data_IF_055414232762
#
_entry.id   IF_055414232762
#
_cell.length_a   1.000
_cell.length_b   1.000
_cell.length_c   1.000
_cell.angle_alpha   90.00
_cell.angle_beta   90.00
_cell.angle_gamma   90.00
#
_symmetry.space_group_name_H-M   'P 1'
#
loop_
_entity.id
_entity.type
_entity.pdbx_description
1 polymer ?
#
# COMPACT_ATOMS: atom_id res chain seq x y z
N UNK A 1 -4.82 20.61 21.43
CA UNK A 1 -3.37 21.24 21.41
C UNK A 1 -2.82 20.38 19.94
N UNK A 2 -3.12 21.75 19.06
CA UNK A 2 -3.27 20.89 17.20
C UNK A 2 -2.48 19.59 17.06
N UNK A 3 -3.10 18.61 17.10
CA UNK A 3 -3.12 17.55 16.47
C UNK A 3 -2.41 17.66 14.36
N UNK A 4 -1.79 17.56 14.23
CA UNK A 4 -1.09 17.79 12.69
C UNK A 4 -0.84 16.29 12.16
N UNK A 5 -1.73 16.06 11.37
CA UNK A 5 -1.11 15.31 10.07
C UNK A 5 -0.08 15.14 9.87
N UNK A 6 0.05 13.64 9.60
CA UNK A 6 1.44 13.37 9.17
C UNK A 6 1.45 12.62 7.47
N UNK A 7 0.31 13.42 6.99
CA UNK A 7 0.25 13.20 5.56
C UNK A 7 1.98 13.46 4.75
N UNK A 8 2.47 12.51 3.80
CA UNK A 8 3.29 12.75 2.70
C UNK A 8 5.04 11.96 3.29
N UNK A 9 4.57 11.01 3.62
CA UNK A 9 6.19 10.13 3.81
C UNK A 9 6.63 9.66 2.70
N UNK A 10 7.68 9.71 2.09
CA UNK A 10 8.46 8.47 0.93
C UNK A 10 9.58 7.48 1.56
N UNK A 11 9.34 5.97 1.20
CA UNK A 11 10.56 5.31 1.84
C UNK A 11 11.56 6.06 1.51
N UNK A 12 12.76 5.10 1.70
CA UNK A 12 13.95 5.33 1.57
C UNK A 12 15.05 4.18 2.00
N UNK A 13 15.55 3.84 1.18
CA UNK A 13 16.70 3.04 2.20
C UNK A 13 17.88 3.90 2.64
N UNK A 14 17.99 3.09 4.22
CA UNK A 14 18.62 3.97 5.41
C UNK A 14 20.12 4.24 5.28
N UNK A 15 20.84 3.88 4.05
CA UNK A 15 21.85 4.66 3.57
C UNK A 15 21.72 5.76 2.59
N UNK A 16 20.48 6.13 2.54
CA UNK A 16 20.44 7.66 1.81
C UNK A 16 19.67 8.52 2.58
N UNK A 17 19.67 8.06 4.01
CA UNK A 17 19.50 9.47 4.48
C UNK A 17 20.39 10.49 4.45
N UNK A 18 19.82 11.74 4.44
CA UNK A 18 20.39 13.05 4.26
C UNK A 18 20.41 14.33 5.66
N UNK A 19 21.38 14.82 5.65
CA UNK A 19 21.01 16.16 6.51
C UNK A 19 20.36 16.87 5.56
N UNK A 20 19.13 17.30 6.68
CA UNK A 20 17.72 18.22 6.54
C UNK A 20 16.76 17.42 6.22
N UNK A 21 16.70 16.08 5.92
CA UNK A 21 15.49 14.84 5.63
C UNK A 21 14.77 15.09 6.88
N UNK A 22 13.49 15.28 6.34
CA UNK A 22 12.40 14.94 8.45
C UNK A 22 12.02 13.78 8.42
N UNK A 23 12.77 12.80 8.93
CA UNK A 23 12.64 11.03 9.53
C UNK A 23 11.39 10.85 10.61
N UNK A 24 10.71 10.25 9.78
CA UNK A 24 9.76 9.52 10.81
C UNK A 24 10.32 8.93 11.86
N UNK A 25 10.12 9.09 12.94
CA UNK A 25 10.38 8.01 14.64
C UNK A 25 9.47 7.08 14.79
N UNK A 26 10.44 6.35 14.97
CA UNK A 26 9.85 4.85 15.42
C UNK A 26 8.84 4.86 16.50
N UNK A 27 7.57 4.34 16.80
CA UNK A 27 6.88 4.07 18.36
C UNK A 27 6.30 5.69 18.23
N UNK A 28 5.31 5.99 17.09
CA UNK A 28 4.72 7.33 17.41
C UNK A 28 5.30 8.30 17.70
N UNK A 29 6.82 8.68 17.49
CA UNK A 29 7.61 9.42 18.57
C UNK A 29 7.69 11.03 17.64
N UNK A 30 6.42 11.17 16.49
CA UNK A 30 6.12 12.24 15.56
C UNK A 30 7.56 12.07 14.56
N UNK A 31 7.35 12.72 13.88
CA UNK A 31 8.83 13.55 12.85
C UNK A 31 10.40 14.11 13.35
N UNK A 32 11.33 14.29 13.05
CA UNK A 32 12.26 14.75 13.60
C UNK A 32 13.58 15.18 12.47
N UNK A 33 13.65 16.81 12.23
CA UNK A 33 14.95 17.18 11.10
C UNK A 33 16.27 16.14 10.95
N UNK A 34 17.07 15.87 10.65
CA UNK A 34 18.03 15.22 10.48
C UNK A 34 19.30 16.47 10.49
N UNK A 35 20.14 16.30 12.01
CA UNK A 35 21.06 17.78 11.51
C UNK A 35 22.34 16.96 11.57
N UNK A 36 22.69 15.69 11.42
CA UNK A 36 23.92 15.04 10.63
C UNK A 36 23.59 13.45 10.44
N UNK A 37 24.45 12.85 9.94
CA UNK A 37 24.48 11.31 9.59
C UNK A 37 25.68 10.62 9.27
N UNK A 38 25.91 9.73 10.04
CA UNK A 38 27.18 9.06 9.89
C UNK A 38 26.86 7.33 9.93
N UNK A 39 27.50 7.05 8.89
CA UNK A 39 27.77 5.47 8.62
C UNK A 39 29.21 4.87 9.53
N UNK A 40 28.19 3.93 10.25
CA UNK A 40 29.21 2.57 11.19
C UNK A 40 29.34 1.23 10.98
N UNK A 41 30.95 1.36 10.30
CA UNK A 41 30.89 0.28 10.19
C UNK A 41 31.27 -1.05 10.75
N UNK A 42 30.71 -2.29 10.34
CA UNK A 42 31.05 -3.55 11.25
C UNK A 42 32.73 -4.17 11.16
N UNK A 43 33.55 -5.08 11.80
CA UNK A 43 34.53 -5.37 12.02
C UNK A 43 35.35 -5.41 10.71
N UNK A 44 34.60 -5.72 9.91
CA UNK A 44 35.16 -6.16 8.67
C UNK A 44 35.01 -5.20 7.24
N UNK A 45 34.58 -4.20 8.05
CA UNK A 45 34.70 -2.78 7.11
C UNK A 45 33.19 -2.43 6.05
N UNK A 46 32.19 -3.53 6.55
CA UNK A 46 30.85 -3.18 5.78
C UNK A 46 29.69 -1.95 6.84
N UNK A 47 28.99 -1.32 5.95
CA UNK A 47 28.39 -0.79 6.65
C UNK A 47 27.48 -1.77 7.46
N UNK A 48 26.79 -1.14 8.71
CA UNK A 48 26.17 -1.81 9.86
C UNK A 48 25.52 -0.97 10.12
N UNK A 49 25.47 0.35 10.48
CA UNK A 49 24.15 1.12 10.95
C UNK A 49 24.35 2.53 10.24
N UNK A 50 23.33 3.27 10.35
CA UNK A 50 22.74 4.38 10.16
C UNK A 50 22.72 5.30 10.81
N UNK A 51 23.33 5.88 11.71
CA UNK A 51 23.18 6.38 13.03
C UNK A 51 22.95 8.08 12.59
N UNK A 52 21.81 8.41 12.86
CA UNK A 52 21.39 10.24 12.38
C UNK A 52 21.06 10.88 13.63
N UNK A 53 21.92 12.32 13.92
CA UNK A 53 21.61 13.00 14.79
C UNK A 53 20.11 13.82 14.85
N UNK A 54 18.93 13.83 15.53
CA UNK A 54 17.79 14.77 14.94
C UNK A 54 17.96 16.15 16.10
N UNK A 55 16.99 16.81 15.47
CA UNK A 55 17.05 18.74 16.06
C UNK A 55 17.42 18.57 17.45
N UNK A 56 16.98 17.88 18.35
CA UNK A 56 16.51 17.78 19.21
C UNK A 56 17.67 17.56 20.03
N UNK A 57 19.08 16.88 19.65
CA UNK A 57 19.85 15.98 19.79
C UNK A 57 20.34 15.01 20.15
N UNK A 58 19.17 13.95 20.26
CA UNK A 58 18.80 12.62 20.38
C UNK A 58 19.74 12.03 19.16
N UNK A 59 20.09 10.52 19.25
CA UNK A 59 20.76 10.24 18.26
C UNK A 59 19.45 8.69 18.21
N UNK A 60 19.30 8.19 16.78
CA UNK A 60 18.77 7.26 16.64
C UNK A 60 19.74 6.38 15.70
N UNK A 61 19.99 4.91 15.85
CA UNK A 61 20.43 3.98 15.21
C UNK A 61 19.49 3.05 14.30
N UNK A 62 19.87 3.06 12.93
CA UNK A 62 19.28 2.39 11.78
C UNK A 62 20.52 1.02 11.39
N UNK A 63 19.68 0.00 11.18
CA UNK A 63 20.62 -0.95 10.71
C UNK A 63 20.60 -0.53 8.96
N UNK A 64 21.64 -1.13 8.42
CA UNK A 64 22.06 -0.56 6.83
C UNK A 64 21.22 -1.57 6.52
N UNK A 65 21.08 -0.91 5.01
CA UNK A 65 19.64 -1.85 4.33
C UNK A 65 18.25 -1.86 4.79
N UNK A 66 18.21 -1.41 6.21
CA UNK A 66 17.02 -1.34 6.70
C UNK A 66 15.93 -0.14 5.88
N UNK A 67 14.43 -0.22 5.62
CA UNK A 67 13.86 0.40 4.71
C UNK A 67 13.63 1.94 6.22
N UNK A 68 13.96 2.99 5.53
CA UNK A 68 12.98 3.95 6.34
C UNK A 68 12.10 5.15 5.80
N UNK A 69 11.40 5.95 6.69
CA UNK A 69 10.46 7.00 6.07
C UNK A 69 10.88 8.52 6.50
N UNK A 70 10.71 9.68 5.22
CA UNK A 70 10.95 10.59 5.45
C UNK A 70 9.87 11.79 5.19
N UNK A 71 9.92 12.70 5.25
CA UNK A 71 9.01 13.64 4.53
C UNK A 71 9.40 13.94 3.42
N UNK A 72 8.36 13.85 2.41
CA UNK A 72 8.82 14.11 1.16
C UNK A 72 8.64 16.16 0.82
N UNK A 73 9.32 16.86 0.10
CA UNK A 73 9.55 17.84 0.69
C UNK A 73 8.29 18.97 0.18
N UNK A 74 7.04 18.09 -0.21
CA UNK A 74 6.06 18.83 -0.46
C UNK A 74 4.77 18.69 0.51
N UNK A 75 4.99 17.96 1.64
CA UNK A 75 3.76 17.87 2.55
C UNK A 75 3.03 18.93 3.39
N UNK A 76 3.44 20.45 3.21
CA UNK A 76 2.47 21.43 3.53
C UNK A 76 0.94 21.87 2.78
N UNK A 77 1.02 20.93 1.98
CA UNK A 77 -0.47 21.62 1.07
C UNK A 77 -1.35 20.28 0.39
N UNK A 78 -1.50 19.35 0.89
CA UNK A 78 -2.20 17.85 0.38
C UNK A 78 -3.49 16.93 1.10
N UNK A 79 -4.09 18.01 1.63
CA UNK A 79 -5.25 17.59 1.91
C UNK A 79 -6.45 17.70 1.53
N UNK A 80 -6.55 18.48 0.08
CA UNK A 80 -7.36 19.19 -0.43
C UNK A 80 -6.82 19.73 -1.97
N UNK A 81 -5.56 19.28 -2.07
CA UNK A 81 -4.90 19.95 -3.21
C UNK A 81 -4.44 18.84 -4.31
N UNK A 82 -4.68 16.95 -4.15
CA UNK A 82 -3.89 16.15 -4.98
C UNK A 82 -4.54 16.06 -6.08
N UNK A 83 -6.04 16.14 -5.95
CA UNK A 83 -6.64 17.19 -7.26
C UNK A 83 -6.49 18.00 -8.20
N UNK A 84 -6.08 19.06 -7.64
CA UNK A 84 -5.41 20.10 -8.22
C UNK A 84 -4.18 20.80 -8.75
N UNK A 85 -3.28 20.05 -8.33
CA UNK A 85 -1.89 20.38 -8.69
C UNK A 85 -1.47 18.75 -9.59
N UNK A 86 -1.65 17.48 -9.59
CA UNK A 86 -1.63 16.76 -10.74
C UNK A 86 -2.25 16.49 -12.18
N UNK A 87 -3.11 17.62 -12.26
CA UNK A 87 -3.63 17.85 -13.31
C UNK A 87 -5.22 16.64 -13.51
N UNK A 88 -5.81 15.97 -14.29
CA UNK A 88 -6.71 15.01 -14.76
C UNK A 88 -6.37 13.92 -13.97
N UNK A 89 -7.42 12.96 -13.87
CA UNK A 89 -6.89 11.71 -13.33
C UNK A 89 -6.19 10.38 -14.63
N UNK A 90 -6.49 11.15 -15.75
CA UNK A 90 -5.62 10.62 -17.18
C UNK A 90 -4.11 11.23 -16.68
N UNK A 91 -3.91 12.53 -16.68
CA UNK A 91 -2.75 12.63 -16.77
C UNK A 91 -1.96 12.13 -15.42
N UNK A 92 -2.32 12.04 -14.52
CA UNK A 92 -1.84 11.23 -13.37
C UNK A 92 -1.69 9.86 -13.65
N UNK A 93 -2.24 9.52 -14.56
CA UNK A 93 -2.01 7.93 -15.13
C UNK A 93 -0.65 7.91 -16.19
N UNK A 94 -1.07 8.86 -16.90
CA UNK A 94 0.05 8.87 -18.21
C UNK A 94 1.53 9.37 -17.04
N UNK A 95 1.19 9.94 -16.45
CA UNK A 95 3.26 10.82 -15.93
C UNK A 95 3.57 9.53 -15.03
N UNK A 96 2.72 8.65 -14.48
CA UNK A 96 3.32 7.50 -13.57
C UNK A 96 3.43 6.24 -14.53
N UNK A 97 2.91 6.09 -15.88
CA UNK A 97 3.06 5.23 -16.66
C UNK A 97 4.56 5.77 -17.72
N UNK A 98 4.61 7.05 -17.88
CA UNK A 98 5.90 7.27 -18.16
C UNK A 98 7.48 6.66 -17.33
N UNK A 99 7.19 7.16 -16.10
CA UNK A 99 8.40 6.25 -15.30
C UNK A 99 8.35 5.02 -15.42
N UNK A 100 7.44 3.88 -16.22
CA UNK A 100 7.87 2.56 -16.24
C UNK A 100 7.10 2.52 -17.88
N UNK A 101 8.35 2.57 -18.89
CA UNK A 101 8.26 2.37 -20.17
C UNK A 101 8.65 0.99 -20.47
N UNK A 102 8.80 -0.10 -19.89
CA UNK A 102 9.28 -0.95 -19.66
C UNK A 102 8.32 -1.77 -19.01
N UNK A 103 7.45 -1.92 -18.37
CA UNK A 103 6.38 -2.54 -17.92
C UNK A 103 5.43 -2.42 -18.77
N UNK A 104 5.10 -3.45 -19.57
CA UNK A 104 3.88 -3.23 -20.76
C UNK A 104 2.94 -3.48 -19.93
N UNK A 105 2.42 -3.82 -19.10
CA UNK A 105 1.31 -4.58 -18.59
C UNK A 105 0.20 -2.70 -17.56
N UNK A 106 1.76 -2.22 -17.15
CA UNK A 106 1.54 -0.99 -16.75
C UNK A 106 0.86 -0.08 -17.89
N UNK A 107 1.71 0.07 -18.89
CA UNK A 107 1.84 0.61 -20.70
C UNK A 107 0.57 0.31 -21.08
N UNK A 108 -0.45 -0.66 -21.15
CA UNK A 108 -1.59 -1.78 -21.88
C UNK A 108 -2.45 -0.95 -21.14
N UNK A 109 -2.58 -0.83 -19.59
CA UNK A 109 -3.82 -0.63 -18.44
C UNK A 109 -3.65 1.13 -18.76
N UNK A 110 -3.10 1.94 -18.79
CA UNK A 110 -2.59 3.41 -18.83
C UNK A 110 -3.18 3.84 -20.11
N UNK A 111 -3.11 2.63 -21.32
CA UNK A 111 -3.17 2.74 -22.87
C UNK A 111 -4.69 2.91 -22.71
N UNK A 112 -5.79 2.35 -22.04
CA UNK A 112 -7.16 2.33 -21.93
C UNK A 112 -7.47 3.19 -21.15
N UNK A 113 -6.57 3.58 -20.23
CA UNK A 113 -7.33 4.99 -19.25
C UNK A 113 -7.32 6.38 -19.81
N UNK A 114 -5.96 6.43 -20.51
CA UNK A 114 -5.49 7.51 -21.72
C UNK A 114 -6.75 7.90 -22.04
N UNK A 115 -7.66 6.92 -22.55
CA UNK A 115 -9.01 7.35 -23.23
C UNK A 115 -10.11 8.32 -22.76
N UNK A 116 -9.98 8.25 -21.36
CA UNK A 116 -11.15 9.08 -20.87
C UNK A 116 -11.54 7.98 -19.30
N UNK A 117 -11.26 8.38 -18.18
CA UNK A 117 -11.72 8.42 -17.06
C UNK A 117 -12.94 8.11 -16.09
N UNK A 118 -13.77 7.26 -16.76
CA UNK A 118 -15.15 7.34 -16.30
C UNK A 118 -15.37 6.43 -14.53
N UNK A 119 -15.26 7.16 -13.67
CA UNK A 119 -15.18 6.54 -12.18
C UNK A 119 -16.79 5.97 -11.62
N UNK A 120 -17.26 5.85 -12.65
CA UNK A 120 -19.04 5.52 -12.46
C UNK A 120 -18.72 4.07 -13.17
N UNK A 121 -17.98 4.05 -14.41
CA UNK A 121 -17.16 2.49 -15.09
C UNK A 121 -17.21 1.33 -14.28
N UNK A 122 -17.65 0.23 -13.99
CA UNK A 122 -16.70 -0.65 -13.35
C UNK A 122 -15.82 -1.02 -13.97
N UNK A 123 -15.11 -1.00 -15.10
CA UNK A 123 -14.38 -1.59 -16.28
C UNK A 123 -12.94 -0.14 -15.72
N UNK A 124 -13.20 0.98 -15.54
CA UNK A 124 -12.19 1.72 -15.65
C UNK A 124 -12.17 1.87 -13.93
N UNK A 125 -12.85 1.39 -12.39
CA UNK A 125 -12.15 1.18 -11.44
C UNK A 125 -11.66 0.22 -11.67
N UNK A 126 -12.07 -1.46 -12.21
CA UNK A 126 -10.75 -2.48 -12.16
C UNK A 126 -9.54 -1.75 -12.87
N UNK A 127 -9.19 -1.39 -13.94
CA UNK A 127 -8.20 -0.40 -14.86
C UNK A 127 -7.89 0.18 -13.75
N UNK A 128 -8.13 1.21 -12.94
CA UNK A 128 -7.05 1.39 -11.58
C UNK A 128 -6.76 0.78 -10.96
N UNK A 129 -7.42 -0.23 -10.23
CA UNK A 129 -7.31 -1.31 -9.08
C UNK A 129 -6.24 -1.90 -9.56
N UNK A 130 -6.34 -2.66 -11.01
CA UNK A 130 -4.87 -3.47 -11.42
C UNK A 130 -4.03 -2.10 -11.57
N UNK A 131 -3.84 -1.10 -11.69
CA UNK A 131 -2.74 -0.18 -12.02
C UNK A 131 -1.68 0.18 -10.70
N UNK A 132 -2.96 0.30 -10.00
CA UNK A 132 -2.55 0.27 -8.24
C UNK A 132 -1.78 -0.84 -7.67
N UNK A 133 -2.57 -2.06 -8.13
CA UNK A 133 -1.69 -3.12 -7.64
C UNK A 133 -0.69 -3.63 -8.64
N UNK A 134 -0.26 -3.28 -9.70
CA UNK A 134 0.83 -3.43 -10.41
C UNK A 134 2.10 -2.22 -9.80
N UNK A 135 1.70 -1.27 -9.31
CA UNK A 135 2.50 -0.45 -8.69
C UNK A 135 3.24 -0.37 -7.57
N UNK A 136 2.29 -1.46 -6.57
CA UNK A 136 2.50 -1.72 -4.97
C UNK A 136 3.41 -3.35 -5.51
N UNK A 137 2.66 -3.89 -6.14
CA UNK A 137 3.34 -5.55 -6.34
C UNK A 137 4.66 -6.13 -7.19
N UNK A 138 4.69 -5.26 -8.57
CA UNK A 138 5.42 -5.14 -9.67
C UNK A 138 6.48 -4.55 -9.32
N UNK A 139 6.48 -3.58 -9.22
CA UNK A 139 7.44 -2.04 -8.93
C UNK A 139 7.80 -1.92 -7.49
N UNK A 140 6.87 -2.01 -6.56
CA UNK A 140 7.39 -1.67 -5.41
C UNK A 140 7.18 -0.45 -5.38
N UNK A 141 6.32 0.54 -6.50
CA UNK A 141 6.27 2.09 -6.00
C UNK A 141 4.86 2.24 -5.23
N UNK A 142 5.23 2.31 -3.86
CA UNK A 142 4.11 2.70 -2.77
C UNK A 142 3.93 4.16 -2.47
N UNK A 143 4.69 5.22 -3.37
CA UNK A 143 3.98 6.06 -3.57
C UNK A 143 3.09 6.34 -4.67
N UNK A 144 3.46 6.37 -6.32
CA UNK A 144 2.25 6.15 -7.41
C UNK A 144 1.05 5.06 -6.92
N UNK A 145 1.35 4.13 -6.53
CA UNK A 145 0.32 3.32 -5.53
C UNK A 145 -0.59 3.71 -4.95
N UNK A 146 -0.19 4.34 -3.89
CA UNK A 146 -1.24 5.38 -3.11
C UNK A 146 -1.98 6.53 -3.79
N UNK A 147 -1.54 6.85 -4.93
CA UNK A 147 -1.78 8.49 -5.62
C UNK A 147 -2.91 8.28 -6.32
N UNK A 148 -3.20 6.60 -6.73
CA UNK A 148 -4.04 5.69 -7.96
C UNK A 148 -4.87 5.35 -7.20
N UNK A 149 -4.60 4.83 -5.71
CA UNK A 149 -5.70 3.97 -4.67
C UNK A 149 -6.49 4.92 -4.26
N UNK A 150 -5.94 6.52 -4.14
CA UNK A 150 -6.36 7.76 -3.70
C UNK A 150 -7.68 8.20 -4.78
N UNK A 151 -7.20 7.97 -6.17
CA UNK A 151 -8.89 8.21 -6.91
C UNK A 151 -9.87 7.22 -6.86
N UNK A 152 -9.58 6.18 -6.51
CA UNK A 152 -10.47 4.95 -6.12
C UNK A 152 -11.15 4.97 -4.79
N UNK A 153 -10.15 5.71 -3.99
CA UNK A 153 -10.92 6.06 -2.21
C UNK A 153 -11.79 6.76 -1.79
N UNK A 154 -11.62 8.07 -3.08
CA UNK A 154 -12.34 8.57 -3.35
C UNK A 154 -14.12 8.86 -3.42
N UNK A 155 -14.38 7.59 -3.93
CA UNK A 155 -15.74 7.27 -4.49
C UNK A 155 -16.54 6.54 -3.35
N UNK A 156 -17.66 7.28 -2.79
CA UNK A 156 -18.65 6.19 -2.29
C UNK A 156 -19.39 5.41 -2.46
N UNK A 157 -19.04 4.10 -1.71
CA UNK A 157 -20.26 3.28 -1.66
C UNK A 157 -21.82 3.86 -2.14
N UNK A 158 -22.27 3.21 -3.19
CA UNK A 158 -23.23 3.32 -3.63
C UNK A 158 -24.54 1.95 -4.36
N UNK A 159 -24.51 1.18 -3.41
CA UNK A 159 -24.97 0.43 -3.14
C UNK A 159 -24.87 -1.14 -4.30
N UNK A 160 -23.91 -0.36 -5.50
CA UNK A 160 -23.65 -1.35 -6.56
C UNK A 160 -22.35 -2.27 -6.06
N UNK A 161 -22.07 -3.57 -5.58
CA UNK A 161 -20.98 -4.45 -5.08
C UNK A 161 -20.17 -4.32 -6.00
N UNK A 162 -20.73 -4.59 -7.69
CA UNK A 162 -19.76 -4.90 -8.71
C UNK A 162 -18.93 -4.24 -8.72
N UNK A 163 -19.25 -2.73 -8.46
CA UNK A 163 -18.42 -1.79 -8.48
C UNK A 163 -17.27 -1.52 -7.28
N UNK A 164 -17.72 -1.84 -6.07
CA UNK A 164 -17.54 -1.29 -4.92
C UNK A 164 -16.26 -2.23 -4.49
N UNK A 165 -16.62 -3.53 -5.22
CA UNK A 165 -15.50 -4.27 -5.08
C UNK A 165 -13.81 -3.98 -5.09
N UNK A 166 -13.87 -2.75 -6.56
CA UNK A 166 -12.57 -2.56 -6.98
C UNK A 166 -12.31 -1.09 -5.95
N UNK A 167 -13.40 -0.38 -5.87
CA UNK A 167 -13.23 0.93 -4.59
C UNK A 167 -12.17 0.07 -3.13
N UNK A 168 -12.94 -0.69 -2.78
CA UNK A 168 -12.73 -1.48 -1.19
C UNK A 168 -11.55 -2.07 -1.46
N UNK A 169 -10.43 -2.54 -3.02
CA UNK A 169 -9.25 -2.72 -3.03
C UNK A 169 -8.71 -1.78 -2.97
N UNK A 170 -8.83 -0.86 -3.74
CA UNK A 170 -8.67 0.86 -3.39
C UNK A 170 -8.20 1.17 -1.99
N UNK A 171 -9.15 1.36 -1.41
CA UNK A 171 -9.71 1.73 -0.38
C UNK A 171 -8.51 0.68 1.22
N UNK A 172 -8.35 -0.80 0.87
CA UNK A 172 -7.80 -1.69 1.47
C UNK A 172 -5.85 -1.37 1.26
N UNK A 173 -5.48 -1.26 -0.26
CA UNK A 173 -4.68 -0.72 -0.65
C UNK A 173 -3.93 0.54 0.04
N UNK A 174 -4.46 1.83 0.07
CA UNK A 174 -4.10 2.73 0.76
C UNK A 174 -4.30 2.63 1.90
N UNK A 175 -4.99 1.79 3.03
CA UNK A 175 -5.38 1.53 4.61
C UNK A 175 -3.84 0.89 5.01
N UNK A 176 -3.38 -0.09 3.76
CA UNK A 176 -2.00 -0.45 4.36
C UNK A 176 -0.70 0.37 4.13
N UNK A 177 -0.82 0.93 3.09
CA UNK A 177 0.62 2.14 2.64
C UNK A 177 0.23 3.29 3.20
N UNK A 178 -0.77 3.83 4.15
CA UNK A 178 -1.04 4.70 5.05
C UNK A 178 -0.61 4.32 6.88
N UNK A 179 -0.58 2.59 6.80
CA UNK A 179 -0.51 2.01 8.09
C UNK A 179 0.52 3.09 9.15
N UNK A 180 0.75 3.94 8.62
CA UNK A 180 2.14 4.95 9.53
C UNK A 180 1.64 5.94 10.16
N UNK A 181 0.45 6.02 9.65
CA UNK A 181 -0.71 7.06 9.66
C UNK A 181 -2.09 6.30 10.19
N UNK A 182 -1.92 6.57 11.56
CA UNK A 182 -3.09 5.49 12.68
C UNK A 182 -4.43 6.75 11.64
N UNK A 183 -4.39 7.55 11.96
CA UNK A 183 -6.07 8.28 11.47
C UNK A 183 -6.24 8.16 10.08
N UNK A 184 -5.24 7.87 9.20
CA UNK A 184 -5.14 8.28 7.64
C UNK A 184 -5.76 6.54 7.18
N UNK A 185 -4.98 5.67 8.27
CA UNK A 185 -4.87 4.01 7.81
C UNK A 185 -6.51 4.11 7.90
N UNK A 186 -6.95 4.45 8.97
CA UNK A 186 -8.33 4.34 9.80
C UNK A 186 -9.36 4.91 9.05
N UNK A 187 -9.33 5.88 8.36
CA UNK A 187 -10.18 6.36 7.71
C UNK A 187 -10.75 5.59 6.72
N UNK A 188 -9.89 5.55 6.07
CA UNK A 188 -9.77 4.20 5.01
C UNK A 188 -10.82 2.50 5.28
N UNK A 189 -9.78 2.38 6.57
CA UNK A 189 -10.83 1.08 6.80
C UNK A 189 -12.16 1.40 7.35
N UNK A 190 -12.63 2.93 7.48
CA UNK A 190 -14.06 3.27 8.21
C UNK A 190 -14.83 3.56 6.78
N UNK A 191 -14.51 3.79 5.99
CA UNK A 191 -14.75 4.17 4.14
C UNK A 191 -15.47 2.79 3.82
N UNK A 192 -14.72 1.39 4.02
CA UNK A 192 -14.85 -0.32 3.88
C UNK A 192 -16.08 -0.61 4.77
N UNK A 193 -16.14 -0.35 5.81
CA UNK A 193 -17.19 -0.44 7.66
C UNK A 193 -18.14 0.62 6.75
N UNK A 194 -18.27 1.74 6.21
CA UNK A 194 -19.47 2.17 6.47
C UNK A 194 -19.77 1.56 4.65
N UNK A 195 -19.53 0.91 3.99
CA UNK A 195 -20.64 0.41 2.94
C UNK A 195 -21.45 -0.77 3.60
N UNK A 196 -20.63 -1.36 4.93
CA UNK A 196 -20.85 -3.11 5.49
C UNK A 196 -21.87 -2.80 6.06
N UNK A 197 -22.20 -1.22 7.01
CA UNK A 197 -23.20 -1.54 7.58
C UNK A 197 -24.28 -0.41 6.89
N UNK A 198 -24.20 -0.50 5.31
CA UNK A 198 -25.42 0.27 4.52
C UNK A 198 -26.79 -0.27 4.78
N UNK A 199 -26.78 -1.71 5.06
CA UNK A 199 -28.06 -2.66 5.26
C UNK A 199 -28.88 -1.99 6.79
N UNK A 200 -29.95 -1.76 6.21
CA UNK A 200 -30.43 -0.83 7.71
C UNK A 200 -31.61 -1.94 8.18
N UNK A 201 -31.72 -2.35 7.73
CA UNK A 201 -32.97 -3.78 8.36
C UNK A 201 -32.19 -4.83 9.62
N UNK A 202 -32.77 -4.23 10.51
CA UNK A 202 -31.68 -4.87 11.43
C UNK A 202 -31.53 -6.64 11.99
N UNK A 203 -32.56 -7.16 11.23
CA UNK A 203 -31.90 -8.68 10.95
C UNK A 203 -31.40 -8.94 9.93
N UNK A 204 -31.44 -8.06 8.56
CA UNK A 204 -30.37 -8.19 7.58
C UNK A 204 -28.92 -8.35 7.98
N UNK A 205 -28.84 -7.04 8.62
CA UNK A 205 -27.65 -6.29 9.13
C UNK A 205 -26.89 -7.36 10.16
N UNK A 206 -27.70 -8.05 10.74
CA UNK A 206 -27.18 -8.77 11.32
C UNK A 206 -26.66 -9.84 11.05
N UNK A 207 -27.42 -10.48 9.94
CA UNK A 207 -26.86 -11.78 9.44
C UNK A 207 -25.75 -11.47 8.40
N UNK A 208 -25.76 -10.29 7.82
CA UNK A 208 -24.64 -10.14 7.10
C UNK A 208 -23.45 -9.98 7.99
N UNK A 209 -23.32 -9.13 8.84
CA UNK A 209 -22.00 -8.79 9.57
C UNK A 209 -21.72 -10.56 10.26
N UNK A 210 -22.86 -11.86 10.47
CA UNK A 210 -22.25 -12.96 10.56
C UNK A 210 -21.93 -13.51 9.52
N UNK A 211 -22.11 -13.37 8.29
CA UNK A 211 -21.70 -13.67 7.14
C UNK A 211 -20.07 -13.79 6.99
N UNK A 212 -19.87 -11.90 7.13
CA UNK A 212 -18.96 -10.90 6.91
C UNK A 212 -17.92 -11.78 8.25
N UNK A 213 -18.11 -12.10 9.42
CA UNK A 213 -17.31 -11.98 10.52
C UNK A 213 -16.43 -13.75 9.99
N UNK A 214 -17.87 -14.58 9.28
CA UNK A 214 -17.08 -16.08 9.02
C UNK A 214 -16.01 -15.44 7.71
N UNK A 215 -16.12 -14.88 7.08
CA UNK A 215 -15.54 -15.02 5.64
C UNK A 215 -13.91 -14.72 6.14
N UNK A 216 -13.89 -13.25 7.37
CA UNK A 216 -12.83 -13.02 7.61
C UNK A 216 -12.05 -13.90 9.03
N UNK A 217 -12.93 -14.92 9.22
CA UNK A 217 -12.43 -15.80 10.21
C UNK A 217 -11.74 -17.05 9.22
N UNK A 218 -12.61 -17.47 8.22
CA UNK A 218 -11.80 -18.26 7.13
C UNK A 218 -11.72 -17.95 5.87
N UNK A 219 -10.86 -16.92 5.28
CA UNK A 219 -10.20 -16.36 4.56
C UNK A 219 -9.50 -17.59 3.82
N UNK A 220 -10.38 -17.90 2.12
CA UNK A 220 -8.95 -18.46 1.29
C UNK A 220 -8.09 -17.82 0.86
N UNK A 221 -6.81 -18.42 1.55
CA UNK A 221 -5.26 -17.85 1.41
C UNK A 221 -4.40 -18.74 0.54
N UNK A 222 -5.23 -19.50 -0.53
CA UNK A 222 -4.80 -20.34 -1.32
C UNK A 222 -3.42 -20.92 -1.27
N UNK A 223 -3.20 -21.26 0.13
CA UNK A 223 -2.55 -22.73 0.56
C UNK A 223 -1.99 -23.31 -0.78
N UNK A 224 -3.04 -24.40 -0.49
CA UNK A 224 -2.76 -25.77 -1.77
C UNK A 224 -2.49 -25.09 -3.09
N UNK A 225 -2.85 -24.15 -3.55
CA UNK A 225 -2.81 -24.36 -5.22
C UNK A 225 -1.45 -23.26 -5.13
N UNK A 226 -1.14 -22.25 -4.64
CA UNK A 226 0.71 -22.17 -4.00
C UNK A 226 1.55 -23.16 -3.96
N UNK A 227 1.50 -23.80 -2.79
CA UNK A 227 2.38 -25.25 -2.74
C UNK A 227 2.22 -25.67 -4.56
N UNK A 228 0.65 -26.22 -4.76
CA UNK A 228 0.82 -26.99 -6.19
C UNK A 228 1.96 -26.21 -7.22
N UNK A 229 1.76 -24.97 -8.02
CA UNK A 229 2.61 -24.45 -8.21
C UNK A 229 4.05 -24.10 -8.21
N UNK A 230 4.36 -24.17 -6.60
CA UNK A 230 5.56 -24.15 -6.31
C UNK A 230 6.49 -25.45 -7.14
N UNK A 231 5.82 -26.44 -6.07
CA UNK A 231 6.04 -27.62 -6.27
C UNK A 231 6.30 -28.32 -7.25
N UNK A 232 5.73 -27.51 -9.02
CA UNK A 232 6.05 -28.29 -10.14
C UNK A 232 6.65 -27.12 -10.79
N UNK A 233 7.30 -26.45 -10.44
CA UNK A 233 8.40 -25.20 -10.56
C UNK A 233 7.62 -23.92 -11.91
N UNK A 234 6.62 -24.08 -11.72
CA UNK A 234 5.65 -22.95 -12.27
C UNK A 234 5.14 -22.16 -11.78
N UNK A 235 6.56 -21.18 -11.81
CA UNK A 235 6.88 -19.80 -11.62
C UNK A 235 5.83 -18.64 -11.76
N UNK A 236 5.59 -18.65 -12.67
CA UNK A 236 4.42 -17.80 -13.23
C UNK A 236 2.98 -18.17 -12.33
N UNK A 237 2.29 -19.12 -12.18
CA UNK A 237 1.33 -19.42 -11.59
C UNK A 237 1.54 -19.52 -10.24
N UNK A 238 2.88 -19.95 -9.23
CA UNK A 238 2.82 -19.73 -8.04
C UNK A 238 2.99 -17.92 -7.81
N UNK A 239 3.35 -17.16 -8.84
CA UNK A 239 3.20 -15.66 -8.43
C UNK A 239 1.62 -15.03 -8.65
N UNK A 240 1.24 -15.45 -9.46
CA UNK A 240 -0.45 -15.01 -9.87
C UNK A 240 -1.37 -15.45 -8.57
N UNK A 241 -0.94 -16.47 -7.73
CA UNK A 241 -1.70 -16.71 -6.46
C UNK A 241 -1.44 -16.13 -5.99
N UNK A 242 0.03 -16.01 -5.48
CA UNK A 242 0.36 -14.99 -4.46
C UNK A 242 0.15 -13.74 -4.20
N UNK A 243 -0.14 -13.11 -5.46
CA UNK A 243 -1.21 -12.11 -5.99
C UNK A 243 -2.62 -11.21 -5.50
N UNK A 244 -2.94 -12.88 -5.38
CA UNK A 244 -4.43 -12.75 -5.43
C UNK A 244 -4.19 -13.66 -4.09
N UNK A 245 -3.49 -13.18 -3.18
CA UNK A 245 -3.64 -13.84 -1.79
C UNK A 245 -3.03 -12.27 -0.79
N UNK A 246 -2.34 -11.44 -1.96
CA UNK A 246 -1.86 -10.56 -1.01
C UNK A 246 -3.70 -9.43 -0.72
N UNK A 247 -4.17 -9.56 -2.45
CA UNK A 247 -5.26 -9.02 -1.87
C UNK A 247 -6.47 -9.51 -0.82
N UNK A 248 -6.16 -10.77 -0.42
CA UNK A 248 -7.08 -11.00 0.53
C UNK A 248 -6.91 -10.71 1.74
N UNK A 249 -4.94 -10.56 2.11
CA UNK A 249 -4.45 -10.20 3.21
C UNK A 249 -4.65 -8.57 2.99
N UNK A 250 -4.52 -8.03 1.99
CA UNK A 250 -5.04 -6.40 2.55
C UNK A 250 -6.08 -6.49 2.86
N UNK A 251 -7.07 -7.16 2.86
CA UNK A 251 -9.03 -7.29 2.87
C UNK A 251 -8.96 -7.31 3.96
N UNK A 252 -8.57 -8.17 4.79
CA UNK A 252 -8.73 -8.45 5.96
C UNK A 252 -7.75 -7.79 6.46
N UNK A 253 -6.55 -7.09 6.50
CA UNK A 253 -6.05 -5.90 7.40
C UNK A 253 -6.84 -5.08 7.71
N UNK A 254 -7.55 -4.41 6.60
CA UNK A 254 -8.40 -2.65 6.64
C UNK A 254 -9.75 -3.21 7.37
N UNK A 255 -10.35 -4.50 7.22
CA UNK A 255 -11.19 -5.02 8.30
C UNK A 255 -10.88 -4.74 9.60
N UNK A 256 -10.01 -4.36 9.66
CA UNK A 256 -9.26 -4.93 11.64
C UNK A 256 -8.47 -6.24 11.88
N UNK A 257 -8.57 -7.24 10.74
CA UNK A 257 -8.39 -8.43 11.12
C UNK A 257 -9.19 -9.25 11.00
N UNK A 258 -9.23 -10.51 11.97
CA UNK A 258 -9.67 -11.72 12.34
C UNK A 258 -9.87 -12.06 13.63
N UNK A 259 -10.64 -13.13 13.99
CA UNK A 259 -10.20 -13.48 15.13
C UNK A 259 -9.18 -14.76 15.64
N UNK A 260 -9.13 -14.81 14.13
CA UNK A 260 -7.63 -15.62 14.28
C UNK A 260 -6.31 -15.09 13.68
N UNK A 261 -6.68 -14.07 13.18
CA UNK A 261 -5.67 -12.90 12.47
C UNK A 261 -4.88 -11.99 13.05
N UNK A 262 -4.31 -11.64 14.12
CA UNK A 262 -3.98 -9.86 14.85
C UNK A 262 -3.74 -9.03 13.62
N UNK A 263 -3.28 -7.63 13.78
CA UNK A 263 -3.27 -6.64 12.57
C UNK A 263 -1.92 -6.93 11.89
N UNK A 264 -1.04 -7.44 13.49
CA UNK A 264 0.69 -7.59 13.37
C UNK A 264 0.59 -8.56 12.41
N UNK A 265 0.01 -9.47 12.66
CA UNK A 265 0.52 -11.32 11.73
C UNK A 265 0.32 -10.35 10.24
N UNK A 266 -1.01 -9.80 10.26
CA UNK A 266 -1.48 -9.55 8.43
C UNK A 266 -0.45 -8.82 7.85
N UNK A 267 0.05 -7.84 8.63
CA UNK A 267 1.33 -6.89 8.53
C UNK A 267 2.33 -7.54 7.89
N UNK A 268 2.77 -8.50 8.99
CA UNK A 268 4.12 -10.20 8.54
C UNK A 268 3.67 -10.05 7.27
N UNK A 269 2.87 -10.80 7.23
CA UNK A 269 2.53 -12.04 6.03
C UNK A 269 1.86 -11.00 4.62
N UNK A 270 1.71 -9.63 4.97
CA UNK A 270 1.66 -8.73 3.78
C UNK A 270 2.88 -8.53 3.14
N UNK A 271 4.23 -8.33 3.93
CA UNK A 271 5.61 -8.00 3.41
C UNK A 271 5.96 -9.37 2.84
N UNK A 272 6.16 -10.56 3.34
CA UNK A 272 6.38 -11.90 3.74
C UNK A 272 6.11 -12.01 1.67
N UNK A 273 4.77 -11.98 1.86
CA UNK A 273 4.44 -12.18 -0.45
C UNK A 273 4.66 -11.20 -0.64
N UNK A 274 4.61 -10.08 -0.76
CA UNK A 274 5.28 -9.19 -1.59
C UNK A 274 6.63 -9.44 -1.95
N UNK A 275 7.34 -9.95 -0.78
CA UNK A 275 9.20 -9.84 -0.83
C UNK A 275 8.73 -11.52 -1.79
N UNK A 276 8.30 -12.35 -1.36
CA UNK A 276 8.46 -14.01 -2.10
C UNK A 276 7.63 -13.57 -3.64
N UNK A 277 6.57 -12.40 -4.65
CA UNK A 277 6.31 -12.22 -5.19
C UNK A 277 7.75 -11.41 -6.15
N UNK A 278 8.10 -10.65 -5.57
CA UNK A 278 9.38 -9.58 -6.09
C UNK A 278 10.47 -11.06 -6.53
N UNK A 279 11.45 -12.00 -5.17
CA UNK A 279 11.79 -12.60 -5.78
C UNK A 279 11.24 -13.89 -6.99
N UNK A 280 10.15 -13.98 -6.95
CA UNK A 280 9.91 -14.80 -8.30
C UNK A 280 9.73 -13.85 -9.34
N UNK A 281 8.99 -12.72 -9.56
CA UNK A 281 10.09 -11.80 -10.93
C UNK A 281 11.12 -11.90 -11.32
N UNK A 282 12.06 -11.77 -10.17
CA UNK A 282 13.32 -11.66 -10.68
C UNK A 282 14.30 -13.08 -10.87
N UNK A 283 13.05 -14.32 -10.95
CA UNK A 283 13.51 -15.29 -11.52
C UNK A 283 12.64 -15.50 -12.78
N UNK A 284 11.72 -14.90 -13.05
CA UNK A 284 10.96 -15.11 -14.54
C UNK A 284 11.41 -14.22 -15.74
N UNK A 285 12.32 -12.60 -14.87
CA UNK A 285 12.86 -12.17 -15.87
C UNK A 285 14.07 -13.16 -16.52
N UNK A 286 15.16 -14.21 -15.69
CA UNK A 286 16.61 -14.79 -15.91
C UNK A 286 16.19 -15.86 -16.59
N UNK A 287 14.31 -16.61 -16.92
CA UNK A 287 14.27 -17.53 -17.50
C UNK A 287 13.99 -17.31 -19.11
#
# INVERSE_FOLDING_TARGET
MADRDTTGLRALPADRLAVGDVLALPRNAGTASVTAVRIENDDFGVAALVVATLADGRRISIAAGSVIYVESAEAELEASAVAADEGSPEALVARIAQTYPGNAALQEIAGRLAKGINLKAGSNLQDLHQFATALLVDEGDTAAALSIADLLAAQPFDGNFGRWKWIEGGLAIAAYLTRHDDDRSAAYSAAILAADAAETDPLRAKTAALYRQRQLNEPNVYDPEILRASAAGQHDVERDWRVLRIGVLLYLRAHGGSETLSREVLERRIAAELAAVSALDAQLEQS
#
